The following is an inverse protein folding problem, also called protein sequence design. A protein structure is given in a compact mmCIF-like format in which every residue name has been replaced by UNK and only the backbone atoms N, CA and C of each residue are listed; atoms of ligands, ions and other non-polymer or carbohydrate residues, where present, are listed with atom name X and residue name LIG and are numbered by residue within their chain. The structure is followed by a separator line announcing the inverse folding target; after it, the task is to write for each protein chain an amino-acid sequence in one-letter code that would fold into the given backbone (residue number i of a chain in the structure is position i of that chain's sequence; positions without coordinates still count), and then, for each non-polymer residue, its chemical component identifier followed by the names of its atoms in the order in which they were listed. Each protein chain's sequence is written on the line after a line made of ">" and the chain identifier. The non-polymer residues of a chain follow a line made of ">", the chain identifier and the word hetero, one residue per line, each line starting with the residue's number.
data_IF_545712246090
#
_entry.id   IF_545712246090
#
_cell.length_a   1.000
_cell.length_b   1.000
_cell.length_c   1.000
_cell.angle_alpha   90.00
_cell.angle_beta   90.00
_cell.angle_gamma   90.00
#
_symmetry.space_group_name_H-M   'P 1'
#
loop_
_entity.id
_entity.type
_entity.pdbx_description
1 polymer ?
#
# COMPACT_ATOMS: atom_id res chain seq x y z
N UNK A 1 25.14 7.75 -18.72
CA UNK A 1 24.97 8.37 -18.27
C UNK A 1 23.21 7.87 -17.92
N UNK A 2 23.39 7.27 -16.19
CA UNK A 2 21.92 7.07 -15.79
C UNK A 2 21.19 7.99 -15.67
N UNK A 3 20.34 8.11 -16.34
CA UNK A 3 19.68 8.92 -15.65
C UNK A 3 18.39 9.65 -14.35
N UNK A 4 18.52 10.46 -13.89
CA UNK A 4 18.24 10.58 -12.57
C UNK A 4 16.35 10.44 -12.53
N UNK A 5 15.60 9.65 -12.07
CA UNK A 5 14.52 9.85 -12.10
C UNK A 5 13.89 10.79 -10.63
N UNK A 6 13.21 12.06 -11.19
CA UNK A 6 12.78 12.68 -9.75
C UNK A 6 11.45 12.71 -9.74
N UNK A 7 10.84 12.62 -9.24
CA UNK A 7 9.20 12.86 -8.79
C UNK A 7 9.05 14.46 -8.59
N UNK A 8 8.06 14.53 -8.85
CA UNK A 8 7.55 16.42 -8.63
C UNK A 8 6.10 16.81 -8.67
N UNK A 9 4.87 15.53 -8.90
CA UNK A 9 3.76 16.11 -8.45
C UNK A 9 2.95 15.32 -7.69
N UNK A 10 3.77 15.52 -6.15
CA UNK A 10 3.15 15.48 -5.03
C UNK A 10 1.35 16.29 -5.18
N UNK A 11 1.14 17.22 -5.97
CA UNK A 11 -0.09 17.56 -5.66
C UNK A 11 -1.25 16.54 -6.42
N UNK A 12 -0.83 15.82 -7.13
CA UNK A 12 -1.79 14.70 -7.60
C UNK A 12 -1.77 13.61 -6.69
N UNK A 13 -0.94 13.05 -6.15
CA UNK A 13 -0.52 11.93 -5.57
C UNK A 13 0.45 11.86 -5.13
N UNK A 14 0.97 10.45 -3.87
CA UNK A 14 2.05 10.43 -2.86
C UNK A 14 2.13 9.03 -2.93
N UNK A 15 3.92 8.49 -3.19
CA UNK A 15 4.16 7.35 -2.93
C UNK A 15 3.57 7.32 -1.70
N UNK A 16 3.27 5.82 -1.83
CA UNK A 16 2.52 5.29 -0.33
C UNK A 16 3.72 4.88 0.40
N UNK A 17 3.25 5.50 1.75
CA UNK A 17 4.46 5.25 2.78
C UNK A 17 5.05 4.11 3.18
N UNK A 18 5.98 3.19 3.68
CA UNK A 18 6.59 1.81 4.30
C UNK A 18 5.92 2.10 4.95
N UNK A 19 5.50 2.03 6.27
CA UNK A 19 4.70 1.76 7.25
C UNK A 19 3.21 1.58 6.99
N UNK A 20 2.59 2.62 6.18
CA UNK A 20 1.41 2.34 5.87
C UNK A 20 0.93 1.13 4.86
N UNK A 21 2.07 0.48 3.64
CA UNK A 21 2.10 -0.75 3.03
C UNK A 21 2.58 -1.92 4.08
N UNK A 22 3.21 -1.89 4.90
CA UNK A 22 3.58 -2.84 5.99
C UNK A 22 2.19 -3.32 6.87
N UNK A 23 1.83 -2.09 6.90
CA UNK A 23 0.17 -2.28 8.43
C UNK A 23 -1.40 -3.09 6.63
N UNK A 24 -1.01 -2.39 5.52
CA UNK A 24 -1.74 -2.74 5.07
C UNK A 24 -2.02 -5.17 4.18
N UNK A 25 -0.70 -5.00 4.35
CA UNK A 25 0.08 -6.30 3.86
C UNK A 25 -0.70 -7.95 4.38
N UNK A 26 -0.84 -7.66 5.73
CA UNK A 26 -1.48 -8.94 6.19
C UNK A 26 -2.54 -9.10 5.61
N UNK A 27 -3.40 -8.54 5.38
CA UNK A 27 -4.89 -8.48 4.59
C UNK A 27 -5.04 -8.64 3.42
N UNK A 28 -3.86 -8.81 3.11
CA UNK A 28 -3.57 -9.59 1.61
C UNK A 28 -3.67 -11.11 1.59
N UNK A 29 -2.77 -12.08 3.03
CA UNK A 29 -2.63 -13.00 2.61
C UNK A 29 -2.78 -14.06 4.30
N UNK A 30 -2.71 -13.34 5.33
CA UNK A 30 -2.97 -13.29 6.65
C UNK A 30 -4.50 -13.31 7.09
N UNK A 31 -5.26 -12.01 7.15
CA UNK A 31 -6.13 -11.56 7.63
C UNK A 31 -7.18 -11.45 6.14
N UNK A 32 -7.47 -12.38 5.19
CA UNK A 32 -8.09 -11.86 3.83
C UNK A 32 -9.83 -12.07 3.84
N UNK A 33 -9.98 -12.38 5.44
CA UNK A 33 -11.97 -13.05 5.81
C UNK A 33 -12.64 -11.60 5.33
N UNK A 34 -13.62 -11.80 4.95
CA UNK A 34 -14.39 -11.35 4.86
C UNK A 34 -15.54 -10.59 6.15
N UNK A 35 -15.32 -8.97 6.10
CA UNK A 35 -15.46 -8.34 7.33
C UNK A 35 -17.19 -8.80 7.76
N UNK A 36 -18.06 -8.96 6.66
CA UNK A 36 -19.21 -9.39 6.86
C UNK A 36 -19.54 -10.33 6.95
N UNK A 37 -18.58 -12.03 7.06
CA UNK A 37 -18.86 -12.92 7.38
C UNK A 37 -18.96 -13.10 9.10
N UNK A 38 -20.10 -14.37 9.48
CA UNK A 38 -20.30 -14.30 10.69
C UNK A 38 -19.16 -15.82 11.30
N UNK A 39 -18.79 -15.91 10.28
CA UNK A 39 -17.79 -17.57 10.45
C UNK A 39 -16.66 -16.98 9.49
N UNK A 40 -15.53 -17.71 10.31
CA UNK A 40 -14.48 -18.26 9.59
C UNK A 40 -14.43 -19.19 8.70
#
# INVERSE_FOLDING_TARGET
>A
MTERYVYMDHSATTAVDRSVLEAMLPYFSEEFGNPNSLHL
#
